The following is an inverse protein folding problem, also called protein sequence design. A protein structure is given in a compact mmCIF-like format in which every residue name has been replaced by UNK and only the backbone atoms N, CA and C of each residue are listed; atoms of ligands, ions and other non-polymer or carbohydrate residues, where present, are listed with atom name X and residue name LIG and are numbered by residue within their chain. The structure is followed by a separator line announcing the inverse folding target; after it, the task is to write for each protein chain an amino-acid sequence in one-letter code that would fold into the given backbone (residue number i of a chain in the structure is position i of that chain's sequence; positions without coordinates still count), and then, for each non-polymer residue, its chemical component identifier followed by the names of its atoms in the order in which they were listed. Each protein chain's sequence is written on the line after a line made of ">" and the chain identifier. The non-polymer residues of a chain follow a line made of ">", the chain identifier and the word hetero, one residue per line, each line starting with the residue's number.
data_IF_334741120737
#
_entry.id   IF_334741120737
#
_cell.length_a   1.000
_cell.length_b   1.000
_cell.length_c   1.000
_cell.angle_alpha   90.00
_cell.angle_beta   90.00
_cell.angle_gamma   90.00
#
_symmetry.space_group_name_H-M   'P 1'
#
loop_
_entity.id
_entity.type
_entity.pdbx_description
1 polymer ?
#
# COMPACT_ATOMS: atom_id res chain seq x y z
N UNK A 1 11.71 9.78 -7.52
CA UNK A 1 10.55 9.07 -6.81
C UNK A 1 11.29 8.16 -5.48
N UNK A 2 11.26 7.03 -5.98
CA UNK A 2 12.12 5.74 -5.11
C UNK A 2 12.45 6.30 -4.07
N UNK A 3 13.96 7.28 -4.58
CA UNK A 3 14.54 7.60 -3.15
C UNK A 3 13.91 8.43 -1.90
N UNK A 4 12.83 9.07 -2.52
CA UNK A 4 11.95 10.03 -1.28
C UNK A 4 10.82 9.23 -0.52
N UNK A 5 10.10 7.82 -1.33
CA UNK A 5 9.41 6.90 -0.84
C UNK A 5 10.41 5.94 0.43
N UNK A 6 12.05 5.63 0.19
CA UNK A 6 12.87 5.30 1.18
C UNK A 6 13.07 6.13 2.02
N UNK A 7 13.01 7.44 2.08
CA UNK A 7 13.53 8.69 3.29
C UNK A 7 12.17 8.37 3.95
N UNK A 8 11.08 8.72 3.19
CA UNK A 8 9.85 8.70 4.35
C UNK A 8 9.76 7.18 5.12
N UNK A 9 9.59 6.14 4.69
CA UNK A 9 9.84 4.87 5.11
C UNK A 9 10.83 5.05 5.65
N UNK A 10 12.25 5.16 6.06
CA UNK A 10 13.41 5.62 6.69
C UNK A 10 13.44 5.99 8.18
N UNK A 11 12.16 7.29 8.26
CA UNK A 11 11.96 8.24 9.37
C UNK A 11 11.11 7.31 10.40
N UNK A 12 10.38 5.76 9.75
CA UNK A 12 9.87 5.40 10.67
C UNK A 12 10.30 4.10 10.99
N UNK A 13 10.59 3.45 9.80
CA UNK A 13 11.29 1.76 10.31
C UNK A 13 12.65 1.81 10.36
N UNK A 14 13.41 1.11 11.20
CA UNK A 14 14.84 1.22 11.13
C UNK A 14 15.29 -0.11 10.10
N UNK A 15 14.13 -0.70 9.48
CA UNK A 15 14.77 -1.69 8.51
C UNK A 15 14.25 -1.37 7.23
N UNK A 16 15.06 -0.87 6.06
CA UNK A 16 13.66 -0.55 4.96
C UNK A 16 15.23 -0.95 3.73
N UNK A 17 14.65 -1.59 3.26
CA UNK A 17 15.19 -1.63 1.50
C UNK A 17 14.21 -1.53 0.10
N UNK A 18 14.82 -1.29 -0.87
CA UNK A 18 14.25 -1.13 -2.36
C UNK A 18 13.97 -2.28 -2.65
N UNK A 19 13.11 -2.92 -3.38
CA UNK A 19 13.19 -4.23 -4.08
C UNK A 19 12.93 -3.67 -5.24
N UNK A 20 13.46 -4.19 -6.15
CA UNK A 20 13.44 -3.90 -8.01
C UNK A 20 14.36 -4.50 -7.97
N UNK A 21 13.49 -4.49 -9.84
CA UNK A 21 14.63 -5.58 -10.79
C UNK A 21 15.31 -4.83 -11.94
N UNK A 22 15.59 -3.43 -11.44
CA UNK A 22 16.35 -2.50 -12.60
C UNK A 22 17.48 -2.00 -11.96
N UNK A 23 18.50 -2.54 -12.49
CA UNK A 23 19.84 -2.02 -11.79
C UNK A 23 19.74 0.03 -11.88
N UNK A 24 19.25 0.28 -12.91
CA UNK A 24 19.29 2.16 -12.94
C UNK A 24 18.72 2.49 -11.10
N UNK A 25 17.65 1.63 -10.96
CA UNK A 25 16.93 2.20 -9.63
C UNK A 25 18.06 1.72 -8.32
N UNK A 26 18.75 0.66 -8.56
CA UNK A 26 19.42 -0.12 -7.73
C UNK A 26 20.74 1.23 -7.34
N UNK A 27 21.48 1.24 -8.31
CA UNK A 27 22.56 2.41 -8.19
C UNK A 27 22.13 3.80 -8.11
N UNK A 28 20.74 4.10 -7.82
CA UNK A 28 20.06 4.94 -7.58
C UNK A 28 20.13 5.28 -6.45
N UNK A 29 19.53 4.22 -5.42
CA UNK A 29 19.40 3.52 -4.12
C UNK A 29 20.49 3.68 -3.22
N UNK A 30 20.98 3.09 -3.96
CA UNK A 30 22.70 2.83 -3.36
C UNK A 30 23.67 3.57 -3.15
N UNK A 31 23.99 4.77 -4.43
CA UNK A 31 24.42 6.34 -4.56
C UNK A 31 23.35 7.41 -2.85
N UNK A 32 22.35 6.93 -2.81
CA UNK A 32 21.59 7.66 -1.58
C UNK A 32 21.77 7.19 -0.29
N UNK A 33 22.97 6.01 -0.30
CA UNK A 33 23.00 5.17 1.07
C UNK A 33 21.84 4.33 1.62
N UNK A 34 20.78 4.20 0.83
CA UNK A 34 20.02 3.32 1.33
C UNK A 34 20.21 1.86 0.47
N UNK A 35 19.61 0.83 1.04
CA UNK A 35 19.77 -0.57 0.55
C UNK A 35 18.74 -1.06 -0.40
N UNK A 36 19.54 -1.44 -1.89
CA UNK A 36 18.68 -2.04 -3.26
C UNK A 36 18.74 -3.66 -3.04
N UNK A 37 17.47 -4.22 -2.92
CA UNK A 37 17.67 -5.83 -3.02
C UNK A 37 16.95 -6.26 -4.19
N UNK A 38 18.33 -6.80 -4.89
CA UNK A 38 17.68 -7.17 -6.57
C UNK A 38 16.65 -8.19 -6.74
N UNK A 39 15.42 -8.05 -7.19
CA UNK A 39 14.02 -9.14 -6.80
C UNK A 39 14.32 -9.44 -8.83
N UNK A 40 13.62 -10.92 -8.88
CA UNK A 40 13.21 -11.24 -10.04
C UNK A 40 12.27 -10.60 -10.83
N UNK A 41 12.66 -9.99 -12.20
CA UNK A 41 11.58 -9.35 -13.38
C UNK A 41 10.27 -10.26 -13.49
N UNK A 42 10.47 -11.35 -12.80
CA UNK A 42 9.25 -12.17 -13.44
C UNK A 42 7.40 -12.06 -12.13
N UNK A 43 8.36 -11.73 -11.30
CA UNK A 43 7.22 -11.10 -10.42
C UNK A 43 5.61 -10.92 -11.11
N UNK A 44 4.58 -11.25 -10.32
CA UNK A 44 3.10 -11.16 -11.53
C UNK A 44 2.82 -9.50 -10.19
N UNK A 45 3.34 -9.71 -9.04
CA UNK A 45 2.34 -8.64 -8.09
C UNK A 45 3.82 -8.01 -7.22
N UNK A 46 3.61 -7.02 -6.59
CA UNK A 46 4.55 -6.12 -5.68
C UNK A 46 4.56 -6.73 -4.47
N UNK A 47 3.88 -8.09 -4.13
CA UNK A 47 3.11 -8.59 -2.95
C UNK A 47 4.17 -9.79 -3.06
N UNK A 48 4.24 -10.33 -4.48
CA UNK A 48 5.35 -11.59 -4.70
C UNK A 48 6.86 -11.19 -4.39
N UNK A 49 7.12 -9.95 -4.82
CA UNK A 49 8.39 -8.87 -5.22
C UNK A 49 8.65 -8.91 -3.39
N UNK A 50 7.86 -8.18 -2.89
CA UNK A 50 7.97 -7.91 -1.37
C UNK A 50 8.79 -9.43 -0.38
N UNK A 51 7.95 -10.58 -0.91
CA UNK A 51 8.13 -11.56 -0.51
C UNK A 51 9.78 -11.81 -0.58
N UNK A 52 10.42 -12.10 -1.86
CA UNK A 52 11.35 -12.22 -2.21
C UNK A 52 12.75 -11.30 -1.77
N UNK A 53 12.50 -10.20 -1.67
CA UNK A 53 12.97 -9.02 -0.74
C UNK A 53 12.88 -9.26 0.29
N UNK A 54 12.26 -9.59 1.30
CA UNK A 54 12.19 -10.01 3.10
C UNK A 54 13.22 -11.08 2.87
N UNK A 55 13.41 -11.92 1.84
CA UNK A 55 13.91 -13.12 2.16
C UNK A 55 15.40 -12.92 1.77
N UNK A 56 16.05 -12.07 0.77
CA UNK A 56 17.21 -11.83 0.54
C UNK A 56 17.81 -10.78 1.92
N UNK A 57 16.76 -10.29 2.37
CA UNK A 57 17.07 -9.09 2.93
C UNK A 57 17.41 -9.38 4.35
N UNK A 58 16.45 -10.47 4.62
CA UNK A 58 16.94 -11.34 6.02
C UNK A 58 18.31 -12.41 6.03
N UNK A 59 18.53 -12.64 4.71
CA UNK A 59 19.47 -13.79 4.64
C UNK A 59 21.37 -12.79 4.73
N UNK A 60 21.01 -11.69 3.77
CA UNK A 60 22.02 -10.65 3.94
C UNK A 60 22.39 -9.90 5.65
N UNK A 61 21.23 -9.66 5.99
CA UNK A 61 21.70 -9.18 7.61
C UNK A 61 21.87 -9.66 8.58
N UNK A 62 21.60 -11.43 8.17
CA UNK A 62 21.32 -12.29 9.32
C UNK A 62 20.21 -11.95 10.42
N UNK A 63 18.92 -11.19 9.97
CA UNK A 63 17.62 -10.75 10.86
C UNK A 63 16.66 -11.67 10.62
N UNK A 64 15.24 -11.82 11.53
CA UNK A 64 14.75 -11.79 11.31
C UNK A 64 13.20 -10.77 11.59
N UNK A 65 12.26 -11.22 10.42
CA UNK A 65 11.01 -9.99 10.76
C UNK A 65 10.23 -10.31 10.91
N UNK A 66 9.16 -10.15 11.92
CA UNK A 66 7.72 -10.68 12.72
C UNK A 66 6.85 -9.88 11.28
N UNK A 67 7.16 -8.38 10.80
CA UNK A 67 6.11 -7.42 10.15
C UNK A 67 6.87 -7.12 9.04
N UNK A 68 6.08 -6.62 7.84
CA UNK A 68 6.98 -6.19 6.64
C UNK A 68 5.54 -5.55 6.18
N UNK A 69 5.93 -4.07 6.21
CA UNK A 69 5.72 -3.24 5.23
C UNK A 69 5.51 -2.91 4.14
N UNK A 70 5.03 -2.88 2.81
CA UNK A 70 4.73 -3.27 1.80
C UNK A 70 4.52 -1.61 1.15
N UNK A 71 5.47 -0.54 0.44
CA UNK A 71 5.30 0.71 0.34
C UNK A 71 5.18 0.85 -1.22
N UNK A 72 4.75 1.20 -1.93
CA UNK A 72 4.82 1.41 -3.28
C UNK A 72 5.79 2.18 -3.68
N UNK A 73 6.93 2.04 -4.55
CA UNK A 73 7.79 3.37 -4.63
C UNK A 73 7.41 4.45 -5.58
N UNK A 74 6.46 4.35 -6.26
CA UNK A 74 5.66 5.26 -6.62
C UNK A 74 4.82 6.40 -5.67
N UNK A 75 4.73 6.21 -4.72
CA UNK A 75 4.33 6.94 -3.49
C UNK A 75 5.78 7.54 -2.87
N UNK A 76 5.94 8.88 -3.65
CA UNK A 76 7.20 9.78 -2.75
C UNK A 76 6.87 10.93 -1.85
N UNK A 77 5.42 10.77 -1.38
CA UNK A 77 4.83 11.44 -0.50
C UNK A 77 3.96 10.87 0.63
N UNK A 78 4.36 9.48 0.67
CA UNK A 78 3.40 8.65 1.95
C UNK A 78 3.57 9.57 2.64
N UNK A 79 2.49 9.46 4.02
CA UNK A 79 2.82 9.98 4.91
C UNK A 79 3.61 9.50 6.20
N UNK A 80 4.26 9.87 7.11
CA UNK A 80 5.01 8.86 7.98
C UNK A 80 3.96 8.35 9.14
N UNK A 81 2.61 9.36 9.17
CA UNK A 81 1.88 9.01 10.38
C UNK A 81 0.54 7.78 9.68
N UNK A 82 0.26 7.58 8.22
CA UNK A 82 -0.01 6.65 7.42
C UNK A 82 0.69 5.27 7.64
N UNK A 83 1.90 5.96 7.65
CA UNK A 83 3.27 4.40 8.16
C UNK A 83 3.09 3.88 9.57
N UNK A 84 3.47 4.78 10.51
CA UNK A 84 2.95 4.80 11.80
C UNK A 84 1.75 3.39 12.25
N UNK A 85 0.77 4.16 11.77
CA UNK A 85 -1.05 4.16 11.96
C UNK A 85 -0.92 2.21 11.72
N UNK A 86 -0.03 2.16 10.21
CA UNK A 86 -0.46 0.73 9.88
C UNK A 86 0.54 -0.26 10.82
N UNK A 87 1.85 0.30 10.85
CA UNK A 87 2.66 -0.53 11.74
C UNK A 87 1.88 -0.66 13.56
N UNK A 88 1.10 -0.16 13.81
CA UNK A 88 0.64 -0.15 15.18
C UNK A 88 -0.33 -0.95 15.16
N UNK A 89 -0.94 -1.44 13.84
CA UNK A 89 -2.15 -2.44 13.86
C UNK A 89 -1.55 -3.25 14.73
N UNK A 90 -0.24 -3.72 14.34
CA UNK A 90 0.29 -5.21 14.51
C UNK A 90 0.79 -5.42 16.07
N UNK A 91 0.21 -4.35 17.01
CA UNK A 91 0.69 -4.46 18.25
C UNK A 91 -0.52 -5.62 18.45
N UNK A 92 -1.56 -5.51 18.12
CA UNK A 92 -2.75 -6.19 18.36
C UNK A 92 -2.31 -7.95 17.45
N UNK A 93 -1.81 -8.91 17.91
CA UNK A 93 -1.07 -9.69 17.63
C UNK A 93 -2.41 -11.02 16.62
N UNK A 94 -3.39 -10.64 16.97
CA UNK A 94 -5.01 -11.72 16.12
C UNK A 94 -4.40 -10.64 14.69
N UNK A 95 -4.24 -9.25 14.34
CA UNK A 95 -3.68 -8.92 13.19
C UNK A 95 -2.57 -9.45 12.55
N UNK A 96 -2.61 -10.17 11.43
CA UNK A 96 -2.12 -11.03 10.43
C UNK A 96 -1.95 -9.88 8.94
N UNK A 97 -2.67 -9.13 8.92
CA UNK A 97 -3.16 -8.38 7.35
C UNK A 97 -3.66 -7.17 7.48
N UNK A 98 -3.09 -6.14 7.38
CA UNK A 98 -3.71 -4.64 7.53
C UNK A 98 -3.19 -3.76 6.35
N UNK A 99 -4.13 -2.85 6.06
CA UNK A 99 -4.28 -1.62 5.13
C UNK A 99 -4.85 -0.64 5.79
N UNK A 100 -4.70 0.91 4.67
CA UNK A 100 -5.45 2.28 4.66
C UNK A 100 -6.27 2.17 4.10
N UNK A 101 -7.14 3.19 4.41
CA UNK A 101 -8.19 3.73 3.96
C UNK A 101 -8.61 5.22 4.06
N UNK A 102 -8.89 6.14 3.32
CA UNK A 102 -9.29 7.64 3.58
C UNK A 102 -10.69 8.01 3.00
N UNK A 103 -10.91 8.47 4.38
CA UNK A 103 -12.52 9.02 3.58
C UNK A 103 -12.66 9.58 2.10
N UNK A 104 -13.69 9.47 1.09
CA UNK A 104 -13.64 9.87 -0.13
C UNK A 104 -14.12 11.71 0.25
N UNK A 105 -13.95 12.46 -0.36
CA UNK A 105 -14.00 13.48 -0.11
C UNK A 105 -15.11 14.30 -1.12
N UNK A 106 -15.43 13.70 -2.27
CA UNK A 106 -16.03 14.18 -3.09
C UNK A 106 -16.77 12.56 -4.05
N UNK A 107 -18.13 13.09 -4.45
CA UNK A 107 -18.62 11.72 -5.24
C UNK A 107 -17.75 11.69 -6.56
N UNK A 108 -17.05 12.33 -6.94
CA UNK A 108 -16.40 12.06 -8.32
C UNK A 108 -15.15 11.08 -7.81
N UNK A 109 -14.15 11.50 -6.93
CA UNK A 109 -13.71 10.29 -5.97
C UNK A 109 -14.75 9.09 -5.71
N UNK A 110 -15.79 9.02 -5.12
CA UNK A 110 -16.46 7.60 -5.09
C UNK A 110 -16.85 6.76 -6.16
N UNK A 111 -16.77 7.53 -7.35
CA UNK A 111 -17.73 7.47 -9.07
C UNK A 111 -16.10 7.05 -9.28
N UNK A 112 -14.93 7.50 -9.32
CA UNK A 112 -13.48 6.84 -9.81
C UNK A 112 -13.33 5.39 -9.76
N UNK A 113 -13.57 4.71 -10.87
CA UNK A 113 -12.86 3.50 -11.33
C UNK A 113 -11.49 2.71 -10.45
N UNK A 114 -10.92 3.86 -10.79
CA UNK A 114 -9.34 3.59 -10.30
C UNK A 114 -8.96 3.75 -8.82
N UNK A 115 -10.56 3.83 -7.96
CA UNK A 115 -9.83 4.16 -6.84
C UNK A 115 -10.91 3.33 -6.00
N UNK A 116 -10.33 2.08 -5.48
CA UNK A 116 -10.96 1.09 -5.07
C UNK A 116 -11.69 1.30 -3.63
N UNK A 117 -13.11 1.52 -3.48
CA UNK A 117 -14.24 1.32 -2.57
C UNK A 117 -14.00 0.38 -1.39
N UNK A 118 -14.03 0.26 -0.35
CA UNK A 118 -13.92 -0.68 0.49
C UNK A 118 -15.46 -0.52 1.68
N UNK A 119 -15.94 -1.43 2.25
CA UNK A 119 -16.51 -1.49 3.35
C UNK A 119 -15.75 -2.26 4.68
N UNK A 120 -16.71 -2.01 5.84
CA UNK A 120 -15.41 -2.79 7.06
C UNK A 120 -16.74 -3.13 7.47
N UNK A 121 -16.56 -4.25 8.59
CA UNK A 121 -17.03 -4.41 10.25
C UNK A 121 -17.14 -3.38 11.20
N UNK A 122 -17.84 -3.77 12.13
CA UNK A 122 -17.60 -2.66 13.51
C UNK A 122 -16.29 -3.45 14.10
N UNK A 123 -15.63 -4.03 13.47
CA UNK A 123 -14.54 -4.49 14.14
C UNK A 123 -13.17 -3.75 13.25
N UNK A 124 -13.26 -3.07 12.09
CA UNK A 124 -12.32 -2.31 11.26
C UNK A 124 -11.86 -3.65 10.39
N UNK A 125 -12.76 -4.70 9.92
CA UNK A 125 -12.05 -5.47 9.13
C UNK A 125 -12.69 -5.03 7.68
N UNK A 126 -12.40 -5.36 6.58
CA UNK A 126 -12.73 -5.55 5.23
C UNK A 126 -13.44 -6.41 5.11
N UNK A 127 -14.69 -5.98 4.71
CA UNK A 127 -16.10 -6.78 4.29
C UNK A 127 -15.65 -7.23 2.72
N UNK A 128 -15.28 -6.15 2.12
CA UNK A 128 -15.21 -6.24 0.36
C UNK A 128 -14.58 -5.11 -0.13
N UNK A 129 -13.96 -5.05 -1.12
CA UNK A 129 -13.23 -4.22 -1.85
C UNK A 129 -13.76 -3.95 -3.22
N UNK A 130 -14.62 -3.26 -4.08
CA UNK A 130 -14.96 -2.75 -5.20
C UNK A 130 -14.37 -1.73 -6.10
N UNK A 131 -13.82 -1.67 -7.31
CA UNK A 131 -13.85 -0.56 -8.05
C UNK A 131 -15.75 0.13 -8.40
N UNK A 132 -16.59 -0.57 -8.22
CA UNK A 132 -17.61 0.02 -7.74
C UNK A 132 -17.74 0.80 -6.87
N UNK A 133 -19.11 1.60 -6.60
CA UNK A 133 -19.57 2.55 -5.72
C UNK A 133 -20.47 1.22 -4.31
N UNK A 134 -19.54 1.36 -3.56
CA UNK A 134 -20.28 0.26 -2.17
C UNK A 134 -19.71 1.24 -0.96
N UNK A 135 -20.98 0.57 0.06
CA UNK A 135 -22.52 0.36 -0.18
C UNK A 135 -23.00 1.19 -0.95
N UNK A 136 -24.05 0.53 -1.37
CA UNK A 136 -25.22 1.16 -2.45
C UNK A 136 -26.14 2.59 -1.94
N UNK A 137 -26.14 3.35 -2.00
CA UNK A 137 -27.02 4.24 -0.84
C UNK A 137 -28.60 4.71 -2.07
N UNK A 138 -29.08 3.36 -1.17
CA UNK A 138 -30.80 3.26 -1.79
C UNK A 138 -31.70 4.40 -1.42
N UNK A 139 -31.12 5.38 -0.72
CA UNK A 139 -32.06 6.26 0.30
C UNK A 139 -31.44 7.72 -0.61
N UNK A 140 -30.30 7.77 -1.51
CA UNK A 140 -29.93 9.17 -2.19
C UNK A 140 -29.35 10.26 -1.16
N UNK A 141 -29.19 10.22 0.75
CA UNK A 141 -29.13 10.74 1.48
C UNK A 141 -27.58 10.50 2.19
N UNK A 142 -26.81 9.64 1.76
CA UNK A 142 -25.46 9.39 1.97
C UNK A 142 -24.67 10.30 1.92
N UNK A 143 -23.43 11.11 2.65
CA UNK A 143 -22.46 12.02 1.81
C UNK A 143 -21.02 11.64 1.52
N UNK A 144 -20.76 11.77 0.84
CA UNK A 144 -19.32 11.37 -0.12
C UNK A 144 -18.44 10.65 1.50
N UNK A 145 -18.44 11.67 2.13
CA UNK A 145 -17.27 11.70 3.69
C UNK A 145 -17.85 10.12 4.29
N UNK A 146 -18.97 9.07 3.86
CA UNK A 146 -19.53 8.13 4.05
C UNK A 146 -18.26 7.05 3.30
N UNK A 147 -18.53 7.13 2.70
CA UNK A 147 -17.45 6.14 1.56
C UNK A 147 -15.78 6.13 1.66
N UNK A 148 -15.33 5.03 1.86
CA UNK A 148 -14.11 4.84 2.27
C UNK A 148 -13.25 4.39 0.72
N UNK A 149 -11.94 5.31 0.44
CA UNK A 149 -11.33 5.02 -0.33
C UNK A 149 -10.09 3.95 -0.50
N UNK A 150 -9.43 3.23 -0.66
CA UNK A 150 -8.36 2.33 -0.64
C UNK A 150 -7.48 2.83 -0.86
N UNK A 151 -6.16 3.44 0.42
CA UNK A 151 -4.60 3.20 0.08
C UNK A 151 -4.19 1.98 -0.33
N UNK A 152 -3.18 2.08 -1.63
CA UNK A 152 -2.59 0.75 -1.36
C UNK A 152 -1.37 0.58 -0.78
N UNK A 153 -1.57 0.64 0.24
CA UNK A 153 -0.41 0.40 1.59
C UNK A 153 -0.77 -0.74 2.20
N UNK A 154 0.19 -1.33 2.21
CA UNK A 154 -0.39 -2.96 3.07
C UNK A 154 1.53 -3.20 4.09
N UNK A 155 0.42 -3.42 5.22
CA UNK A 155 1.09 -4.41 6.14
C UNK A 155 1.11 -5.94 6.52
N UNK A 156 1.97 -6.72 6.66
CA UNK A 156 1.70 -8.06 6.91
C UNK A 156 2.77 -8.89 8.18
N UNK A 157 2.28 -10.03 8.73
CA UNK A 157 2.53 -10.75 9.65
C UNK A 157 3.42 -11.54 8.15
N UNK A 158 4.94 -11.72 8.41
CA UNK A 158 5.90 -12.67 7.57
C UNK A 158 5.38 -14.06 7.18
N UNK A 159 4.69 -14.53 7.79
CA UNK A 159 4.09 -15.97 7.94
C UNK A 159 2.75 -16.10 7.02
N UNK A 160 2.60 -14.80 7.03
CA UNK A 160 0.94 -14.43 6.60
C UNK A 160 1.30 -14.44 5.00
N UNK A 161 2.65 -13.21 4.54
CA UNK A 161 2.90 -12.84 3.34
C UNK A 161 3.01 -13.98 2.40
N UNK A 162 4.00 -15.29 3.18
CA UNK A 162 4.51 -16.21 2.44
C UNK A 162 2.97 -17.34 2.19
N UNK A 163 1.97 -17.15 3.27
CA UNK A 163 0.89 -18.09 2.55
C UNK A 163 -0.05 -17.23 1.54
N UNK A 164 -0.15 -15.72 1.24
CA UNK A 164 -0.62 -15.69 0.49
C UNK A 164 -0.01 -15.35 -1.16
N UNK A 165 1.33 -15.21 -1.00
CA UNK A 165 2.18 -15.35 -2.36
C UNK A 165 1.77 -16.84 -3.15
N UNK A 166 1.33 -18.06 -2.34
CA UNK A 166 1.12 -19.97 -2.42
C UNK A 166 -0.40 -19.22 -2.99
N UNK A 167 -0.78 -18.54 -2.82
CA UNK A 167 -2.46 -18.65 -3.04
C UNK A 167 -2.91 -18.60 -4.68
N UNK A 168 -3.55 -18.83 -5.38
CA UNK A 168 -3.82 -19.34 -6.42
C UNK A 168 -4.89 -17.83 -6.86
N UNK A 169 -4.98 -17.36 -7.63
CA UNK A 169 -5.20 -16.41 -8.55
C UNK A 169 -7.25 -16.35 -8.03
N UNK A 170 -8.02 -15.66 -7.56
CA UNK A 170 -9.29 -16.10 -7.69
C UNK A 170 -10.21 -15.29 -8.31
N UNK A 171 -11.26 -15.89 -8.19
CA UNK A 171 -12.79 -15.23 -9.22
C UNK A 171 -12.58 -13.58 -9.34
N UNK A 172 -12.88 -13.25 -7.98
CA UNK A 172 -13.18 -12.09 -7.73
C UNK A 172 -11.71 -10.75 -8.04
N UNK A 173 -10.58 -11.01 -7.25
CA UNK A 173 -9.73 -10.73 -8.20
C UNK A 173 -9.55 -10.73 -9.72
N UNK A 174 -9.64 -11.26 -10.42
CA UNK A 174 -9.81 -11.67 -11.69
C UNK A 174 -11.08 -10.55 -12.24
N UNK A 175 -11.79 -10.73 -11.81
CA UNK A 175 -13.21 -9.74 -12.10
C UNK A 175 -12.60 -7.94 -11.83
N UNK A 176 -12.28 -7.81 -10.54
CA UNK A 176 -12.00 -6.68 -10.39
C UNK A 176 -10.58 -6.05 -10.27
N UNK A 177 -9.87 -6.72 -10.86
CA UNK A 177 -8.11 -6.81 -10.68
C UNK A 177 -7.61 -5.91 -9.35
N UNK A 178 -7.96 -6.68 -8.32
CA UNK A 178 -8.03 -6.23 -6.72
C UNK A 178 -7.25 -7.45 -6.00
N UNK A 179 -5.99 -7.85 -6.02
CA UNK A 179 -5.05 -8.74 -5.14
C UNK A 179 -5.85 -9.43 -3.99
N UNK A 180 -6.35 -7.94 -3.18
CA UNK A 180 -6.90 -8.24 -1.67
C UNK A 180 -8.02 -9.24 -1.91
N UNK A 181 -9.07 -8.91 -2.92
CA UNK A 181 -9.73 -9.97 -2.93
C UNK A 181 -9.86 -11.66 -2.65
N UNK A 182 -8.55 -11.89 -3.33
CA UNK A 182 -8.24 -13.30 -3.28
C UNK A 182 -7.82 -13.95 -1.73
N UNK A 183 -7.08 -12.75 -1.36
CA UNK A 183 -7.16 -13.02 0.09
C UNK A 183 -8.23 -12.93 1.27
N UNK A 184 -9.42 -11.80 0.55
CA UNK A 184 -10.65 -12.19 1.56
C UNK A 184 -11.58 -13.34 0.81
N UNK A 185 -11.35 -14.06 0.12
CA UNK A 185 -12.33 -15.77 -0.54
C UNK A 185 -11.09 -16.43 -0.04
N UNK A 186 -10.18 -16.59 0.48
CA UNK A 186 -9.91 -17.86 1.15
C UNK A 186 -10.00 -17.36 2.67
N UNK A 187 -10.33 -16.41 3.15
CA UNK A 187 -11.02 -16.41 4.63
C UNK A 187 -10.13 -15.49 5.80
N UNK A 188 -8.99 -14.60 4.96
CA UNK A 188 -8.13 -13.95 5.64
C UNK A 188 -8.63 -12.54 5.93
N UNK A 189 -8.45 -12.34 7.23
CA UNK A 189 -9.66 -11.08 7.70
C UNK A 189 -8.39 -10.04 7.16
N UNK A 190 -8.66 -8.72 6.88
CA UNK A 190 -7.67 -7.73 6.42
C UNK A 190 -8.08 -6.32 7.07
N UNK A 191 -7.34 -6.41 8.69
CA UNK A 191 -7.63 -5.00 9.47
C UNK A 191 -7.70 -3.79 8.14
N UNK A 192 -8.69 -2.82 8.79
CA UNK A 192 -8.36 -1.32 8.02
C UNK A 192 -8.57 -0.43 8.94
N UNK A 193 -7.16 0.42 8.43
CA UNK A 193 -7.12 1.86 9.86
C UNK A 193 -7.13 3.26 8.28
N UNK A 194 -8.10 4.23 9.75
CA UNK A 194 -8.51 5.45 8.77
C UNK A 194 -7.56 6.45 8.69
N UNK A 195 -6.64 6.70 7.68
CA UNK A 195 -5.80 7.79 7.50
C UNK A 195 -6.37 8.83 6.74
N UNK A 196 -6.90 10.25 6.73
CA UNK A 196 -7.12 11.45 6.18
C UNK A 196 -5.90 12.00 5.64
N UNK A 197 -4.83 11.56 6.17
CA UNK A 197 -3.57 12.26 5.39
C UNK A 197 -3.18 12.30 3.62
N UNK A 198 -2.87 13.14 2.99
CA UNK A 198 -3.03 13.25 1.72
C UNK A 198 -1.45 12.43 1.64
N UNK A 199 -1.91 11.46 0.37
CA UNK A 199 -0.46 10.82 -0.74
C UNK A 199 -0.88 11.43 -2.03
N UNK A 200 0.30 11.33 -2.20
CA UNK A 200 0.44 11.85 -3.96
C UNK A 200 0.98 10.55 -4.61
N UNK A 201 0.25 9.74 -5.01
CA UNK A 201 1.19 8.88 -6.27
C UNK A 201 1.39 9.44 -7.47
N UNK A 202 2.17 8.75 -7.78
CA UNK A 202 3.13 8.95 -9.40
C UNK A 202 2.96 8.27 -10.31
N UNK A 203 1.30 8.07 -11.00
CA UNK A 203 0.73 6.95 -11.94
C UNK A 203 1.29 7.65 -13.25
N UNK A 204 1.46 8.19 -13.52
CA UNK A 204 1.17 8.88 -14.95
C UNK A 204 2.41 9.75 -14.99
N UNK A 205 2.82 10.26 -16.37
CA UNK A 205 3.62 11.42 -16.47
C UNK A 205 2.72 12.82 -15.95
N UNK A 206 1.60 12.68 -16.47
CA UNK A 206 0.75 14.06 -15.80
C UNK A 206 0.46 13.97 -14.63
N UNK A 207 0.74 12.83 -13.55
CA UNK A 207 0.67 13.33 -11.98
C UNK A 207 1.74 13.74 -11.77
N UNK A 208 2.86 13.21 -12.27
CA UNK A 208 4.43 14.10 -12.41
C UNK A 208 4.39 15.62 -12.43
N UNK A 209 3.96 15.88 -13.67
CA UNK A 209 3.87 17.55 -13.97
C UNK A 209 3.28 18.31 -12.89
N UNK A 210 1.87 17.16 -12.47
CA UNK A 210 0.99 17.76 -11.44
C UNK A 210 1.81 18.65 -10.28
N UNK A 211 2.17 17.33 -9.79
CA UNK A 211 2.92 17.17 -8.35
C UNK A 211 4.09 18.65 -8.48
N UNK A 212 4.94 18.44 -9.38
CA UNK A 212 6.31 19.48 -9.71
C UNK A 212 5.43 21.42 -9.69
N UNK A 213 4.23 21.50 -10.07
CA UNK A 213 3.43 22.50 -10.04
C UNK A 213 3.51 22.99 -8.48
N UNK A 214 2.45 21.24 -7.97
CA UNK A 214 2.43 21.90 -6.59
C UNK A 214 3.53 22.43 -5.86
N UNK A 215 4.68 21.78 -6.01
CA UNK A 215 5.95 21.33 -5.41
C UNK A 215 6.77 23.44 -5.50
N UNK A 216 6.53 23.71 -7.06
CA UNK A 216 6.86 25.15 -7.19
C UNK A 216 5.92 25.81 -6.53
N UNK A 217 4.79 25.12 -6.42
CA UNK A 217 3.84 26.92 -5.61
C UNK A 217 3.88 26.61 -4.03
N UNK A 218 5.01 25.55 -3.53
CA UNK A 218 4.90 25.16 -2.19
C UNK A 218 3.61 25.09 -1.61
N UNK A 219 2.69 24.09 -2.17
CA UNK A 219 1.66 23.41 -1.69
C UNK A 219 1.90 22.17 -0.96
N UNK A 220 2.85 21.65 -1.37
CA UNK A 220 3.88 20.32 -0.91
C UNK A 220 5.35 20.84 -0.80
N UNK A 221 5.59 20.27 0.65
CA UNK A 221 6.96 21.14 1.00
C UNK A 221 7.81 19.46 0.24
N UNK A 222 9.07 19.92 0.15
CA UNK A 222 10.17 18.69 -0.08
C UNK A 222 11.35 18.71 0.41
N UNK A 223 11.23 17.85 1.52
CA UNK A 223 12.06 17.77 2.44
C UNK A 223 13.73 17.23 1.69
#
# INVERSE_FOLDING_TARGET
>A
MVVRTLRQAAKVFTDVCVATDDERIKEVVEKWGGVAVMTSSTHPSGTDRCLEALQKYSEQTGRTFKVVVNVQGDEPFISTNQLEKLAACFDDESVCLATIVKRASTFAEVDDVNRPKVVVDDNWNALYFSRNRIPYDRSGCIDSSSYFLHVGLYGYRCETLEKICKMKESFLEKTEKLEQLRWLENGLKIRVVESNDQSYGVDTPADLERLNRMIERGEIKVD
#
